data_IF_267434160195
#
_entry.id   IF_267434160195
#
_cell.length_a   1.000
_cell.length_b   1.000
_cell.length_c   1.000
_cell.angle_alpha   90.00
_cell.angle_beta   90.00
_cell.angle_gamma   90.00
#
_symmetry.space_group_name_H-M   'P 1'
#
loop_
_entity.id
_entity.type
_entity.pdbx_description
1 polymer ?
#
# COMPACT_ATOMS: atom_id res chain seq x y z
N UNK A 1 -28.61 19.90 -18.96
CA UNK A 1 -27.80 18.98 -18.82
C UNK A 1 -28.42 17.61 -19.02
N UNK A 2 -28.00 17.34 -20.10
CA UNK A 2 -29.30 15.75 -20.51
C UNK A 2 -28.98 14.85 -19.11
N UNK A 3 -29.83 13.68 -18.42
CA UNK A 3 -30.05 12.41 -17.67
C UNK A 3 -28.93 12.33 -17.65
N UNK A 4 -28.41 11.59 -19.44
CA UNK A 4 -27.40 11.06 -19.51
C UNK A 4 -25.88 11.12 -19.00
N UNK A 5 -25.96 12.74 -19.54
CA UNK A 5 -24.35 13.54 -18.81
C UNK A 5 -24.18 13.13 -17.25
N UNK A 6 -25.24 13.35 -16.95
CA UNK A 6 -25.05 13.17 -14.82
C UNK A 6 -25.38 12.63 -14.73
N UNK A 7 -25.17 10.93 -15.32
CA UNK A 7 -25.31 9.30 -14.68
C UNK A 7 -23.97 9.33 -14.82
N UNK A 8 -23.44 9.97 -16.27
CA UNK A 8 -21.57 9.62 -16.50
C UNK A 8 -21.20 10.24 -15.44
N UNK A 9 -21.59 11.12 -15.31
CA UNK A 9 -20.32 11.73 -13.75
C UNK A 9 -20.52 11.25 -12.59
N UNK A 10 -21.51 11.17 -12.43
CA UNK A 10 -21.97 9.87 -11.12
C UNK A 10 -20.98 9.18 -10.70
N UNK A 11 -20.85 8.04 -11.99
CA UNK A 11 -20.23 6.34 -12.19
C UNK A 11 -18.84 7.00 -11.65
N UNK A 12 -18.14 8.26 -13.02
CA UNK A 12 -16.67 8.83 -12.63
C UNK A 12 -16.28 8.76 -11.10
N UNK A 13 -16.94 9.80 -10.41
CA UNK A 13 -17.38 10.51 -9.21
C UNK A 13 -16.95 8.89 -8.29
N UNK A 14 -17.83 8.19 -8.51
CA UNK A 14 -17.86 6.60 -7.54
C UNK A 14 -16.37 6.02 -7.64
N UNK A 15 -15.98 5.82 -9.32
CA UNK A 15 -14.67 4.78 -9.63
C UNK A 15 -13.57 5.62 -8.79
N UNK A 16 -13.64 7.11 -8.91
CA UNK A 16 -12.35 8.07 -8.31
C UNK A 16 -12.71 7.68 -6.71
N UNK A 17 -13.95 7.70 -6.23
CA UNK A 17 -13.82 7.47 -4.77
C UNK A 17 -13.32 6.07 -4.40
N UNK A 18 -13.65 5.14 -5.07
CA UNK A 18 -13.48 3.62 -4.80
C UNK A 18 -11.54 3.56 -4.69
N UNK A 19 -11.40 4.38 -6.01
CA UNK A 19 -9.41 4.35 -6.28
C UNK A 19 -8.81 4.81 -5.01
N UNK A 20 -9.55 6.16 -4.65
CA UNK A 20 -8.33 6.51 -3.93
C UNK A 20 -8.67 6.37 -2.71
N UNK A 21 -10.40 5.72 -1.72
CA UNK A 21 -9.56 4.60 -0.69
C UNK A 21 -8.89 3.60 -0.93
N UNK A 22 -9.04 2.87 -1.90
CA UNK A 22 -8.07 1.91 -2.45
C UNK A 22 -6.61 2.19 -1.99
N UNK A 23 -6.24 3.17 -3.05
CA UNK A 23 -4.87 3.75 -2.93
C UNK A 23 -4.15 4.52 -1.27
N UNK A 24 -5.55 4.73 -0.71
CA UNK A 24 -4.87 5.34 1.34
C UNK A 24 -4.99 4.49 2.11
N UNK A 25 -5.79 3.03 1.66
CA UNK A 25 -5.57 1.50 2.38
C UNK A 25 -3.97 1.08 2.09
N UNK A 26 -3.65 1.13 0.98
CA UNK A 26 -2.10 0.95 0.88
C UNK A 26 -0.77 1.38 0.95
N UNK A 27 -1.45 2.71 1.15
CA UNK A 27 -0.06 4.00 1.26
C UNK A 27 0.10 3.77 2.72
N UNK A 28 -1.34 3.61 3.63
CA UNK A 28 -1.10 3.29 4.89
C UNK A 28 -0.46 1.94 5.67
N UNK A 29 -0.55 0.92 4.24
CA UNK A 29 0.15 -0.56 5.08
C UNK A 29 2.09 -0.40 4.48
N UNK A 30 2.06 0.21 3.83
CA UNK A 30 3.22 0.60 3.35
C UNK A 30 4.00 1.33 4.14
N UNK A 31 3.41 2.68 4.47
CA UNK A 31 4.50 3.69 5.96
C UNK A 31 4.18 2.79 7.32
N UNK A 32 3.34 2.10 7.75
CA UNK A 32 3.26 1.06 9.32
C UNK A 32 4.27 -0.41 8.76
N UNK A 33 4.54 -0.48 7.53
CA UNK A 33 5.97 -1.86 7.28
C UNK A 33 7.12 -1.00 6.96
N UNK A 34 7.27 0.20 6.84
CA UNK A 34 8.75 0.77 6.43
C UNK A 34 8.40 1.43 8.43
N UNK A 35 7.68 1.57 9.28
CA UNK A 35 7.70 2.21 10.41
C UNK A 35 8.46 0.79 11.58
N UNK A 36 8.22 -0.46 10.96
CA UNK A 36 8.18 -1.52 11.59
C UNK A 36 9.83 -2.26 10.84
N UNK A 37 10.13 -1.49 9.67
CA UNK A 37 11.36 -1.83 9.47
C UNK A 37 12.52 -1.02 10.18
N UNK A 38 12.25 0.48 10.21
CA UNK A 38 12.82 1.00 10.89
C UNK A 38 12.96 1.17 12.58
N UNK A 39 12.34 0.37 13.13
CA UNK A 39 11.96 -0.13 14.88
C UNK A 39 13.15 -0.99 14.71
N UNK A 40 13.13 -2.36 13.61
CA UNK A 40 14.11 -3.15 14.08
C UNK A 40 15.19 -3.11 13.54
N UNK A 41 15.55 -1.75 12.95
CA UNK A 41 17.35 -1.70 12.28
C UNK A 41 17.40 -0.83 13.10
N UNK A 42 16.65 0.51 14.25
CA UNK A 42 17.15 1.32 15.28
C UNK A 42 17.35 0.41 16.69
N UNK A 43 15.67 -0.16 16.75
CA UNK A 43 16.05 -0.78 18.33
C UNK A 43 16.88 -1.79 18.54
N UNK A 44 16.45 -2.61 17.28
CA UNK A 44 17.39 -4.69 17.40
C UNK A 44 18.46 -4.31 16.69
N UNK A 45 19.36 -3.07 16.11
CA UNK A 45 20.45 -2.81 15.56
C UNK A 45 20.68 -4.32 13.83
N UNK A 46 19.43 -4.61 13.89
CA UNK A 46 19.03 -5.54 12.94
C UNK A 46 19.87 -4.87 11.39
N UNK A 47 20.99 -5.44 10.77
CA UNK A 47 21.85 -4.87 9.54
C UNK A 47 20.50 -4.96 8.45
N UNK A 48 20.77 -4.01 7.29
CA UNK A 48 19.70 -3.63 6.24
C UNK A 48 19.46 -4.75 5.48
N UNK A 49 20.90 -5.37 5.26
CA UNK A 49 20.98 -6.86 4.58
C UNK A 49 20.50 -7.55 4.92
N UNK A 50 20.39 -8.07 6.25
CA UNK A 50 19.63 -9.30 7.35
C UNK A 50 17.76 -9.14 6.67
N UNK A 51 17.46 -7.76 6.38
CA UNK A 51 16.22 -7.61 6.67
C UNK A 51 15.44 -8.05 4.90
N UNK A 52 16.49 -7.77 3.97
CA UNK A 52 16.29 -8.09 2.72
C UNK A 52 16.74 -9.56 2.88
N UNK A 53 17.47 -10.08 3.12
CA UNK A 53 17.86 -11.67 2.79
C UNK A 53 16.38 -12.35 3.46
N UNK A 54 15.82 -11.94 4.62
CA UNK A 54 14.66 -12.35 5.05
C UNK A 54 12.92 -11.87 4.18
N UNK A 55 13.35 -11.12 3.59
CA UNK A 55 11.94 -10.54 2.89
C UNK A 55 12.01 -11.43 1.31
N UNK A 56 13.75 -11.67 1.25
CA UNK A 56 13.86 -12.63 -0.03
C UNK A 56 13.32 -13.78 0.19
N UNK A 57 13.74 -14.57 1.60
CA UNK A 57 13.27 -15.63 1.92
C UNK A 57 11.71 -16.20 2.01
N UNK A 58 10.76 -14.85 2.43
CA UNK A 58 9.88 -15.05 2.08
C UNK A 58 8.96 -15.19 1.20
N UNK A 59 9.35 -14.07 0.42
CA UNK A 59 8.83 -14.04 -1.31
C UNK A 59 9.27 -15.70 -1.65
N UNK A 60 10.49 -16.21 -2.05
CA UNK A 60 10.62 -17.24 -2.33
C UNK A 60 10.06 -18.41 -1.84
N UNK A 61 9.42 -18.41 -0.87
CA UNK A 61 8.65 -19.31 0.17
C UNK A 61 6.77 -19.04 -0.99
N UNK A 62 6.85 -18.21 -0.90
CA UNK A 62 5.26 -18.00 -1.64
C UNK A 62 5.01 -18.10 -3.11
N UNK A 63 6.56 -18.74 -4.12
CA UNK A 63 6.80 -19.21 -5.59
C UNK A 63 6.72 -20.33 -5.08
#
# INVERSE_FOLDING_TARGET
MDPFSIVGVIIVAVVIIILTNFLSKILKALFYLLLVCLVLIIVFGVSYQDLISWASSIILWVF
#
